data_IF_618259831902
#
_entry.id   IF_618259831902
#
_cell.length_a   1.000
_cell.length_b   1.000
_cell.length_c   1.000
_cell.angle_alpha   90.00
_cell.angle_beta   90.00
_cell.angle_gamma   90.00
#
_symmetry.space_group_name_H-M   'P 1'
#
loop_
_entity.id
_entity.type
_entity.pdbx_description
1 polymer ?
#
# COMPACT_ATOMS: atom_id res chain seq x y z
N UNK A 1 13.91 -30.51 5.13
CA UNK A 1 14.52 -28.98 6.06
C UNK A 1 14.02 -27.76 5.45
N UNK A 2 13.47 -27.14 6.61
CA UNK A 2 12.59 -25.48 6.07
C UNK A 2 14.19 -25.02 6.33
N UNK A 3 14.35 -23.56 5.78
CA UNK A 3 15.02 -22.68 5.40
C UNK A 3 13.86 -21.16 5.66
N UNK A 4 14.22 -20.49 7.26
CA UNK A 4 13.48 -19.52 7.23
C UNK A 4 14.20 -18.39 7.02
N UNK A 5 15.25 -18.29 6.99
CA UNK A 5 16.01 -17.13 6.61
C UNK A 5 16.24 -16.84 5.24
N UNK A 6 15.38 -17.36 4.11
CA UNK A 6 15.81 -17.23 3.00
C UNK A 6 15.10 -15.76 2.41
N UNK A 7 15.96 -15.45 1.53
CA UNK A 7 15.19 -14.24 0.64
C UNK A 7 13.41 -14.11 0.61
N UNK A 8 13.26 -12.83 0.39
CA UNK A 8 11.76 -12.79 0.11
C UNK A 8 11.49 -11.52 -0.45
N UNK A 9 11.04 -11.66 -1.83
CA UNK A 9 10.65 -10.54 -2.42
C UNK A 9 9.26 -10.15 -2.21
N UNK A 10 8.65 -10.49 -1.44
CA UNK A 10 7.49 -9.84 -1.26
C UNK A 10 7.13 -8.64 -0.25
N UNK A 11 6.77 -7.69 -0.82
CA UNK A 11 6.47 -6.05 -0.36
C UNK A 11 5.06 -5.63 0.27
N UNK A 12 5.48 -5.57 1.47
CA UNK A 12 4.02 -5.27 2.57
C UNK A 12 4.76 -3.38 2.69
N UNK A 13 3.12 -2.67 1.75
CA UNK A 13 3.33 -1.35 2.12
C UNK A 13 1.82 -1.01 3.28
N UNK A 14 2.42 -0.31 3.90
CA UNK A 14 1.07 0.08 5.10
C UNK A 14 1.05 1.31 5.16
N UNK A 15 -0.23 1.87 4.78
CA UNK A 15 -0.14 3.58 4.81
C UNK A 15 -1.64 3.72 6.14
N UNK A 16 -1.41 4.08 7.17
CA UNK A 16 -1.93 4.83 8.44
C UNK A 16 -2.07 6.30 7.88
N UNK A 17 -3.36 6.28 7.90
CA UNK A 17 -4.24 7.62 7.49
C UNK A 17 -5.45 8.01 8.39
N UNK A 18 -5.17 9.40 8.16
CA UNK A 18 -6.70 10.00 8.60
C UNK A 18 -7.43 10.93 7.80
N UNK A 19 -8.75 11.10 8.23
CA UNK A 19 -9.64 11.51 7.56
C UNK A 19 -10.57 12.76 7.78
N UNK A 20 -11.33 14.05 7.50
CA UNK A 20 -12.12 14.72 8.10
C UNK A 20 -13.82 14.53 7.66
N UNK A 21 -14.14 13.77 6.42
CA UNK A 21 -14.95 13.34 5.89
C UNK A 21 -15.76 12.46 6.67
N UNK A 22 -17.20 12.29 6.29
CA UNK A 22 -17.71 11.47 6.87
C UNK A 22 -17.46 10.03 6.50
N UNK A 23 -16.95 9.43 7.44
CA UNK A 23 -16.92 7.65 6.67
C UNK A 23 -17.49 6.80 6.04
N UNK A 24 -18.70 7.35 5.67
CA UNK A 24 -19.22 6.64 4.48
C UNK A 24 -19.33 7.02 3.46
N UNK A 25 -18.61 8.53 2.97
CA UNK A 25 -18.45 8.96 1.57
C UNK A 25 -16.98 8.54 1.88
N UNK A 26 -15.53 8.09 2.30
CA UNK A 26 -14.51 7.46 2.36
C UNK A 26 -15.00 6.54 1.65
N UNK A 27 -15.90 5.16 2.44
CA UNK A 27 -15.87 3.89 2.15
C UNK A 27 -16.56 4.12 0.42
N UNK A 28 -17.29 4.71 0.25
CA UNK A 28 -18.31 4.80 -1.28
C UNK A 28 -16.98 5.03 -2.37
N UNK A 29 -16.23 6.00 -2.05
CA UNK A 29 -14.97 6.52 -2.74
C UNK A 29 -14.01 4.80 -2.89
N UNK A 30 -13.69 4.24 -2.06
CA UNK A 30 -12.79 3.29 -1.73
C UNK A 30 -13.42 2.20 -2.77
N UNK A 31 -14.81 1.45 -2.45
CA UNK A 31 -15.46 0.69 -2.84
C UNK A 31 -15.75 1.02 -4.63
N UNK A 32 -16.20 2.19 -4.61
CA UNK A 32 -16.84 2.64 -6.24
C UNK A 32 -15.84 3.14 -7.42
N UNK A 33 -14.69 3.39 -6.72
CA UNK A 33 -13.64 4.47 -7.40
C UNK A 33 -12.05 3.71 -6.88
N UNK A 34 -11.85 3.66 -5.90
CA UNK A 34 -10.48 3.24 -5.65
C UNK A 34 -10.24 1.86 -6.35
N UNK A 35 -11.03 0.90 -5.39
CA UNK A 35 -10.42 -0.49 -6.15
C UNK A 35 -10.79 -0.89 -7.12
N UNK A 36 -11.74 -0.46 -7.83
CA UNK A 36 -11.82 -0.94 -9.09
C UNK A 36 -11.04 -0.52 -10.64
N UNK A 37 -10.51 1.00 -10.05
CA UNK A 37 -9.17 1.80 -10.76
C UNK A 37 -8.32 0.71 -10.37
N UNK A 38 -7.37 0.30 -9.43
CA UNK A 38 -6.35 -0.39 -8.71
C UNK A 38 -6.79 -1.55 -9.33
N UNK A 39 -7.79 -2.33 -9.09
CA UNK A 39 -7.90 -3.92 -9.78
C UNK A 39 -8.01 -4.25 -11.27
N UNK A 40 -8.09 -2.65 -12.35
CA UNK A 40 -8.07 -2.66 -13.54
C UNK A 40 -6.74 -3.16 -14.16
N UNK A 41 -5.78 -2.09 -13.25
CA UNK A 41 -4.55 -1.71 -13.64
C UNK A 41 -3.77 -2.71 -13.08
N UNK A 42 -3.80 -3.49 -12.16
CA UNK A 42 -3.32 -4.59 -11.64
C UNK A 42 -2.14 -4.76 -11.97
N UNK A 43 -2.94 -6.19 -13.19
CA UNK A 43 -2.12 -6.98 -14.11
C UNK A 43 -0.94 -7.93 -13.40
N UNK A 44 -1.32 -8.20 -11.81
CA UNK A 44 -1.29 -9.29 -11.11
C UNK A 44 0.40 -8.27 -10.14
N UNK A 45 0.45 -7.68 -10.24
CA UNK A 45 1.60 -6.97 -9.53
C UNK A 45 1.01 -6.90 -7.65
N UNK A 46 0.22 -6.24 -7.26
CA UNK A 46 -0.11 -6.44 -5.82
C UNK A 46 -1.29 -7.89 -6.13
N UNK A 47 -0.68 -8.54 -4.55
CA UNK A 47 -1.25 -9.65 -4.34
C UNK A 47 -2.48 -9.45 -3.62
N UNK A 48 -2.75 -8.44 -2.73
CA UNK A 48 -3.35 -8.25 -1.72
C UNK A 48 -3.58 -6.72 -1.56
N UNK A 49 -4.95 -5.93 -1.56
CA UNK A 49 -5.12 -4.69 -1.43
C UNK A 49 -6.58 -4.17 -0.61
N UNK A 50 -6.20 -4.43 0.41
CA UNK A 50 -6.56 -4.21 1.54
C UNK A 50 -7.36 -2.73 2.63
N UNK A 51 -8.62 -2.56 3.15
CA UNK A 51 -8.58 -1.34 3.89
C UNK A 51 -9.45 -1.73 5.00
N UNK A 52 -8.76 -0.90 6.12
CA UNK A 52 -9.23 -1.74 7.80
C UNK A 52 -9.60 -0.13 8.45
N UNK A 53 -10.57 -0.30 9.22
CA UNK A 53 -11.23 0.96 9.44
C UNK A 53 -11.33 1.18 11.03
N UNK A 54 -10.76 2.06 11.54
CA UNK A 54 -10.95 2.39 13.08
C UNK A 54 -12.47 2.60 13.73
N UNK A 55 -12.73 2.17 14.71
CA UNK A 55 -14.32 2.14 15.09
C UNK A 55 -14.60 3.78 15.57
N UNK A 56 -15.41 4.41 14.97
CA UNK A 56 -15.62 5.80 16.01
C UNK A 56 -14.39 6.64 15.76
N UNK A 57 -13.50 6.47 15.04
CA UNK A 57 -12.31 7.50 14.66
C UNK A 57 -12.49 7.32 13.04
N UNK A 58 -12.19 8.80 13.18
CA UNK A 58 -11.74 8.89 11.39
C UNK A 58 -10.59 8.78 11.49
N UNK A 59 -9.68 7.53 11.31
CA UNK A 59 -8.42 7.31 10.54
C UNK A 59 -8.81 5.59 9.71
N UNK A 60 -7.79 5.13 9.30
CA UNK A 60 -7.74 4.23 8.46
C UNK A 60 -6.23 3.36 8.10
N UNK A 61 -6.50 2.77 7.56
CA UNK A 61 -5.10 1.75 7.00
C UNK A 61 -5.52 0.78 6.19
N UNK A 62 -4.68 1.20 5.17
CA UNK A 62 -4.58 0.42 3.71
C UNK A 62 -3.41 0.03 3.84
N UNK A 63 -3.62 -1.11 3.78
CA UNK A 63 -2.46 -2.78 3.29
C UNK A 63 -2.16 -2.92 1.90
N UNK A 64 -1.25 -2.98 1.07
CA UNK A 64 -0.69 -3.24 -0.09
C UNK A 64 0.46 -4.44 0.24
N UNK A 65 -0.08 -5.85 -0.56
CA UNK A 65 0.92 -6.82 -0.58
C UNK A 65 1.28 -6.85 -2.00
N UNK A 66 2.55 -6.66 -2.39
CA UNK A 66 3.44 -6.71 -3.58
C UNK A 66 3.92 -7.75 -4.21
N UNK A 67 4.18 -7.98 -5.14
CA UNK A 67 5.24 -9.36 -5.30
C UNK A 67 6.13 -8.65 -5.27
N UNK A 68 6.42 -7.62 -5.45
CA UNK A 68 8.34 -7.09 -5.47
C UNK A 68 8.14 -5.89 -5.58
N UNK A 69 9.20 -4.92 -5.06
CA UNK A 69 9.24 -3.28 -5.02
C UNK A 69 9.14 -3.29 -6.35
N UNK A 70 9.56 -3.63 -7.52
CA UNK A 70 9.19 -3.60 -8.75
C UNK A 70 7.71 -3.71 -9.33
N UNK A 71 7.32 -4.46 -8.71
CA UNK A 71 5.96 -4.58 -9.44
C UNK A 71 4.82 -3.75 -8.80
N UNK A 72 5.66 -3.28 -7.17
CA UNK A 72 4.82 -2.13 -6.82
C UNK A 72 4.83 -0.59 -7.33
N UNK A 73 6.14 -0.40 -7.62
CA UNK A 73 6.60 0.84 -8.50
C UNK A 73 5.82 0.69 -9.60
N UNK A 74 5.69 0.06 -10.55
CA UNK A 74 5.25 -0.23 -11.79
C UNK A 74 3.69 0.17 -11.75
N UNK A 75 2.86 -0.51 -10.80
CA UNK A 75 1.83 0.18 -10.47
C UNK A 75 1.42 1.25 -10.20
N UNK A 76 2.37 2.16 -9.19
CA UNK A 76 2.21 3.03 -8.52
C UNK A 76 2.46 3.94 -9.70
N UNK A 77 3.29 3.94 -10.49
CA UNK A 77 3.60 4.79 -11.55
C UNK A 77 2.08 5.41 -12.58
N UNK A 78 1.93 3.94 -12.53
CA UNK A 78 0.36 4.11 -13.51
C UNK A 78 -0.63 4.94 -12.84
N UNK A 79 -0.63 4.87 -11.10
CA UNK A 79 -1.85 5.57 -10.36
C UNK A 79 -1.63 6.74 -10.13
N UNK A 80 -0.34 7.51 -9.83
CA UNK A 80 0.09 8.68 -9.34
C UNK A 80 -0.24 9.56 -10.76
N UNK A 81 -1.19 10.25 -10.31
CA UNK A 81 -1.27 11.56 -10.82
C UNK A 81 -2.90 11.48 -11.40
N UNK A 82 -3.40 10.33 -11.42
CA UNK A 82 -4.88 10.20 -11.88
C UNK A 82 -6.13 10.67 -11.23
N UNK A 83 -6.69 10.51 -11.66
CA UNK A 83 -8.39 11.41 -10.73
C UNK A 83 -8.79 10.44 -9.31
N UNK A 84 -8.64 9.64 -9.10
CA UNK A 84 -8.23 8.14 -8.44
C UNK A 84 -7.39 8.91 -7.68
N UNK A 85 -6.10 9.23 -8.01
CA UNK A 85 -5.17 9.65 -6.99
C UNK A 85 -5.42 10.65 -6.88
N UNK A 86 -5.70 11.83 -7.30
CA UNK A 86 -5.90 12.85 -6.77
C UNK A 86 -7.10 13.04 -5.88
N UNK A 87 -8.24 12.40 -6.00
CA UNK A 87 -9.48 12.63 -4.86
C UNK A 87 -9.19 11.52 -3.47
N UNK A 88 -7.70 10.64 -3.60
CA UNK A 88 -7.15 9.86 -2.29
C UNK A 88 -6.17 10.52 -1.64
N UNK A 89 -5.55 11.82 -2.42
CA UNK A 89 -4.81 13.48 -1.84
C UNK A 89 -5.94 14.26 -0.98
N UNK A 90 -7.14 14.14 -1.96
CA UNK A 90 -8.20 15.16 -1.12
C UNK A 90 -8.64 14.88 0.20
N UNK A 91 -9.06 13.36 0.08
CA UNK A 91 -9.83 12.36 1.42
C UNK A 91 -8.53 12.33 2.14
N UNK A 92 -7.56 11.81 2.38
CA UNK A 92 -6.41 11.22 3.44
C UNK A 92 -5.54 12.40 4.05
N UNK A 93 -5.16 12.12 4.63
CA UNK A 93 -3.46 12.86 5.51
C UNK A 93 -2.82 11.47 6.14
N UNK A 94 -1.34 11.35 5.14
CA UNK A 94 -0.70 10.20 5.54
C UNK A 94 0.05 10.55 6.86
N UNK A 95 -0.51 9.68 7.55
CA UNK A 95 0.41 10.00 9.03
C UNK A 95 1.55 9.12 9.15
N UNK A 96 1.42 7.69 8.77
CA UNK A 96 2.71 7.08 8.83
C UNK A 96 2.54 6.24 7.33
N UNK A 97 3.86 5.99 6.93
CA UNK A 97 4.14 4.87 6.21
C UNK A 97 4.92 3.63 6.44
N UNK A 98 4.87 2.33 6.32
CA UNK A 98 5.74 1.12 7.16
C UNK A 98 5.97 0.86 5.82
N UNK A 99 7.25 0.40 5.77
CA UNK A 99 7.67 -0.61 4.29
C UNK A 99 8.60 -1.86 4.86
N UNK A 100 7.49 -3.30 4.82
CA UNK A 100 8.00 -4.55 5.29
C UNK A 100 8.44 -5.25 4.01
N UNK A 101 9.75 -5.33 3.84
CA UNK A 101 10.47 -6.07 2.82
C UNK A 101 11.79 -5.18 2.32
N UNK A 102 12.23 -5.98 1.57
CA UNK A 102 13.75 -5.43 0.84
C UNK A 102 12.86 -4.83 -0.27
N UNK A 103 13.87 -3.75 -0.72
CA UNK A 103 13.47 -2.66 -1.76
C UNK A 103 14.63 -2.33 -2.56
N UNK A 104 14.43 -1.76 -4.04
CA UNK A 104 15.08 -1.48 -4.57
C UNK A 104 15.64 0.27 -4.41
N UNK A 105 17.15 0.52 -4.72
CA UNK A 105 17.28 2.13 -4.66
C UNK A 105 16.18 2.79 -5.38
N UNK A 106 16.05 2.64 -6.19
CA UNK A 106 14.71 3.32 -7.47
C UNK A 106 13.38 3.56 -5.95
N UNK A 107 13.08 2.65 -5.27
CA UNK A 107 11.74 2.21 -4.43
C UNK A 107 12.26 3.68 -3.24
N UNK A 108 13.54 3.36 -3.12
CA UNK A 108 13.71 4.31 -1.98
C UNK A 108 13.75 5.65 -1.88
N UNK A 109 14.14 6.25 -3.27
CA UNK A 109 14.25 7.44 -3.71
C UNK A 109 12.34 7.63 -3.78
N UNK A 110 11.86 6.88 -4.27
CA UNK A 110 10.59 7.61 -4.84
C UNK A 110 9.70 8.01 -3.53
N UNK A 111 9.76 6.84 -2.36
CA UNK A 111 8.97 6.91 -1.26
C UNK A 111 9.63 7.77 0.09
N UNK A 112 11.04 7.98 -0.41
CA UNK A 112 12.35 8.83 0.65
C UNK A 112 11.03 10.05 0.95
N UNK A 113 10.66 11.00 -0.01
CA UNK A 113 9.48 11.77 0.70
C UNK A 113 8.91 11.75 1.69
N UNK A 114 8.36 10.95 1.69
CA UNK A 114 7.19 10.42 2.81
C UNK A 114 7.53 9.49 4.03
N UNK A 115 8.82 9.57 4.47
CA UNK A 115 10.14 9.42 5.37
C UNK A 115 8.94 8.33 6.05
N UNK A 116 9.55 6.89 5.23
CA UNK A 116 8.88 5.86 5.54
C UNK A 116 9.56 5.44 6.82
N UNK A 117 9.15 4.36 7.72
CA UNK A 117 9.69 3.47 8.60
C UNK A 117 9.72 2.15 7.51
N UNK A 118 11.05 1.88 7.73
CA UNK A 118 11.38 0.59 6.42
C UNK A 118 12.11 -0.77 7.47
N UNK A 119 11.92 -1.78 7.10
CA UNK A 119 12.32 -2.75 7.91
C UNK A 119 12.44 -4.02 6.96
N UNK A 120 13.59 -4.44 7.05
CA UNK A 120 13.87 -5.83 5.82
C UNK A 120 13.42 -6.98 6.07
N UNK A 121 13.30 -7.89 5.20
CA UNK A 121 13.19 -9.18 5.62
C UNK A 121 14.41 -10.03 5.96
N UNK A 122 13.75 -10.48 7.04
CA UNK A 122 14.65 -11.32 8.23
C UNK A 122 14.31 -12.63 8.06
N UNK A 123 13.41 -13.35 8.32
CA UNK A 123 12.74 -14.79 8.39
C UNK A 123 11.10 -14.86 8.95
N UNK A 124 11.05 -15.90 8.21
CA UNK A 124 9.54 -16.74 7.97
C UNK A 124 9.29 -17.67 7.13
N UNK A 125 7.66 -17.65 6.90
CA UNK A 125 7.65 -18.54 6.20
C UNK A 125 5.93 -18.64 5.77
N UNK A 126 5.60 -18.78 4.73
CA UNK A 126 4.31 -18.32 4.15
C UNK A 126 3.59 -20.02 3.64
N UNK A 127 2.59 -20.10 3.91
CA UNK A 127 1.83 -21.35 4.03
C UNK A 127 1.26 -21.01 2.34
N UNK A 128 1.06 -21.81 1.51
CA UNK A 128 0.70 -22.25 0.57
C UNK A 128 -1.37 -21.52 0.18
#
# INVERSE_FOLDING_TARGET
MHNFAGEKNQLTVIFDVSFTEKQQVIEEYIIKEECPFIYDLNRGNLTSFQWYFSEGEKTATLVEVSKSSDAWEKLASQVIGSPVNVKFNEFFTIEKLTILGNVSDSFKEKVGPMNPVSKVHTAGFSEP
#
